data_IF_332835165650
#
_entry.id   IF_332835165650
#
_cell.length_a   1.000
_cell.length_b   1.000
_cell.length_c   1.000
_cell.angle_alpha   90.00
_cell.angle_beta   90.00
_cell.angle_gamma   90.00
#
_symmetry.space_group_name_H-M   'P 1'
#
loop_
_entity.id
_entity.type
_entity.pdbx_description
1 polymer ?
#
# COMPACT_ATOMS: atom_id res chain seq x y z
N UNK A 1 -29.90 4.77 -2.91
CA UNK A 1 -28.39 5.55 -2.41
C UNK A 1 -28.83 6.72 -3.19
N UNK A 2 -28.95 8.26 -2.75
CA UNK A 2 -28.64 9.04 -3.32
C UNK A 2 -26.72 9.52 -3.94
N UNK A 3 -26.54 10.26 -4.53
CA UNK A 3 -25.37 10.93 -5.01
C UNK A 3 -24.60 11.22 -3.52
N UNK A 4 -25.28 11.90 -2.75
CA UNK A 4 -24.88 12.53 -1.90
C UNK A 4 -24.61 11.32 -0.48
N UNK A 5 -25.53 10.35 -0.52
CA UNK A 5 -24.90 9.19 0.02
C UNK A 5 -23.70 8.77 -0.53
N UNK A 6 -23.56 8.34 -2.01
CA UNK A 6 -22.05 7.72 -2.13
C UNK A 6 -21.28 8.55 -2.28
N UNK A 7 -21.32 10.38 -2.28
CA UNK A 7 -19.89 11.03 -1.70
C UNK A 7 -20.04 10.87 -0.42
N UNK A 8 -20.66 10.91 0.76
CA UNK A 8 -20.42 10.65 1.93
C UNK A 8 -19.66 9.56 2.31
N UNK A 9 -20.03 8.37 1.81
CA UNK A 9 -19.55 7.11 1.91
C UNK A 9 -18.03 6.54 1.00
N UNK A 10 -17.44 7.50 0.28
CA UNK A 10 -16.46 7.77 -0.60
C UNK A 10 -15.04 8.66 0.62
N UNK A 11 -16.05 10.00 0.88
CA UNK A 11 -15.32 10.60 2.02
C UNK A 11 -15.08 9.77 3.24
N UNK A 12 -16.11 9.48 3.77
CA UNK A 12 -15.71 8.10 4.88
C UNK A 12 -14.71 7.00 4.46
N UNK A 13 -14.26 6.49 3.28
CA UNK A 13 -13.87 5.23 3.27
C UNK A 13 -12.17 5.94 2.69
N UNK A 14 -12.06 7.21 2.34
CA UNK A 14 -10.89 7.98 2.04
C UNK A 14 -10.26 8.52 3.24
N UNK A 15 -10.95 8.91 4.13
CA UNK A 15 -10.59 9.28 5.44
C UNK A 15 -9.98 8.00 5.63
N UNK A 16 -9.50 7.09 5.74
CA UNK A 16 -9.22 5.92 6.41
C UNK A 16 -7.93 5.84 5.79
N UNK A 17 -7.42 6.06 4.68
CA UNK A 17 -6.25 5.90 3.91
C UNK A 17 -5.21 6.24 4.71
N UNK A 18 -3.82 5.44 4.59
CA UNK A 18 -2.76 6.11 5.74
C UNK A 18 -1.56 6.25 4.55
N UNK A 19 -0.43 6.80 5.09
CA UNK A 19 0.43 7.40 4.15
C UNK A 19 1.51 6.06 3.73
N UNK A 20 2.33 6.44 2.88
CA UNK A 20 3.44 5.46 2.87
C UNK A 20 4.20 5.23 4.28
N UNK A 21 4.43 4.21 4.69
CA UNK A 21 5.29 3.94 6.22
C UNK A 21 5.99 2.80 5.52
N UNK A 22 7.79 3.14 5.94
CA UNK A 22 8.27 2.22 6.17
C UNK A 22 8.66 0.96 7.26
N UNK A 23 8.67 -0.04 6.70
CA UNK A 23 8.35 -1.14 7.95
C UNK A 23 9.95 -2.51 8.01
N UNK A 24 10.00 -2.96 8.65
CA UNK A 24 10.76 -4.36 8.82
C UNK A 24 10.49 -5.21 7.81
N UNK A 25 11.69 -6.28 7.60
CA UNK A 25 11.28 -7.21 6.53
C UNK A 25 10.43 -8.39 7.36
N UNK A 26 10.44 -8.55 8.57
CA UNK A 26 9.54 -9.46 9.42
C UNK A 26 7.69 -9.32 8.98
N UNK A 27 7.65 -8.03 9.60
CA UNK A 27 6.50 -7.78 9.45
C UNK A 27 5.63 -7.87 8.05
N UNK A 28 6.67 -7.31 7.36
CA UNK A 28 6.45 -7.67 5.60
C UNK A 28 6.11 -9.41 5.18
N UNK A 29 6.61 -10.41 6.06
CA UNK A 29 6.74 -11.62 5.63
C UNK A 29 5.62 -12.17 6.64
N UNK A 30 5.21 -11.82 7.49
CA UNK A 30 4.56 -12.16 8.79
C UNK A 30 3.13 -11.75 7.99
N UNK A 31 2.87 -10.76 7.44
CA UNK A 31 1.38 -10.47 6.89
C UNK A 31 0.97 -10.92 5.66
N UNK A 32 2.18 -11.20 4.83
CA UNK A 32 2.27 -12.19 3.76
C UNK A 32 2.03 -13.87 3.71
N UNK A 33 1.88 -14.03 4.98
CA UNK A 33 1.68 -15.22 5.49
C UNK A 33 0.48 -15.58 6.26
N UNK A 34 0.20 -14.46 6.73
CA UNK A 34 -1.18 -14.45 7.54
C UNK A 34 -2.52 -15.12 6.84
N UNK A 35 -2.58 -14.29 5.17
CA UNK A 35 -3.70 -14.83 4.45
C UNK A 35 -3.77 -14.75 3.54
N UNK A 36 -3.62 -15.47 2.46
CA UNK A 36 -3.47 -15.26 0.90
C UNK A 36 -3.73 -14.29 0.18
N UNK A 37 -2.69 -13.68 -0.61
CA UNK A 37 -2.84 -12.51 -0.77
C UNK A 37 -3.40 -12.11 -1.88
N UNK A 38 -4.22 -11.04 -1.73
CA UNK A 38 -4.69 -9.81 -3.47
C UNK A 38 -3.53 -9.91 -3.91
N UNK A 39 -4.20 -9.72 -5.56
CA UNK A 39 -3.28 -9.07 -6.25
C UNK A 39 -1.99 -8.68 -5.88
N UNK A 40 -1.03 -10.63 -5.76
CA UNK A 40 0.23 -10.38 -5.69
C UNK A 40 1.04 -10.31 -6.63
N UNK A 41 1.85 -9.58 -6.78
CA UNK A 41 2.97 -8.98 -7.90
C UNK A 41 4.63 -9.48 -7.25
N UNK A 42 5.19 -10.46 -8.13
CA UNK A 42 6.35 -10.42 -7.77
C UNK A 42 7.37 -9.77 -8.93
N UNK A 43 8.23 -9.37 -8.57
CA UNK A 43 9.40 -9.22 -9.56
C UNK A 43 10.54 -9.03 -8.91
N UNK A 44 12.37 -8.80 -9.56
CA UNK A 44 13.29 -8.96 -9.33
C UNK A 44 13.56 -8.10 -8.37
N UNK A 45 13.32 -6.71 -8.50
CA UNK A 45 13.45 -5.34 -7.94
C UNK A 45 12.20 -4.74 -7.02
N UNK A 46 10.86 -5.27 -7.30
CA UNK A 46 10.01 -4.75 -6.83
C UNK A 46 8.70 -5.77 -6.50
N UNK A 47 7.72 -5.96 -5.67
CA UNK A 47 6.93 -6.59 -5.22
C UNK A 47 5.69 -5.57 -4.37
N UNK A 48 4.78 -6.65 -4.35
CA UNK A 48 3.11 -5.89 -3.58
C UNK A 48 2.37 -7.15 -3.50
N UNK A 49 1.99 -7.19 -2.35
CA UNK A 49 0.35 -7.41 -2.37
C UNK A 49 -0.36 -6.25 -1.51
N UNK A 50 -1.80 -7.07 -1.49
CA UNK A 50 -3.17 -6.49 -1.11
C UNK A 50 -3.72 -7.50 0.35
N UNK A 51 -3.94 -6.92 1.30
CA UNK A 51 -4.48 -7.99 2.08
C UNK A 51 -6.24 -8.47 1.70
N UNK A 52 -6.14 -9.60 1.64
CA UNK A 52 -7.65 -9.88 1.75
C UNK A 52 -9.16 -9.28 2.59
N UNK A 53 -8.55 -8.64 3.52
CA UNK A 53 -9.62 -7.77 4.54
C UNK A 53 -9.31 -6.88 4.02
N UNK A 54 -10.63 -6.42 4.01
CA UNK A 54 -11.31 -4.55 3.26
C UNK A 54 -11.05 -3.93 4.88
N UNK A 55 -10.61 -3.10 5.65
CA UNK A 55 -10.20 -2.10 6.59
C UNK A 55 -11.77 -1.41 6.13
N UNK A 56 -12.26 -0.57 5.32
CA UNK A 56 -13.26 0.19 5.21
C UNK A 56 -13.53 0.05 3.38
N UNK A 57 -14.79 -0.32 3.11
CA UNK A 57 -14.76 -0.34 1.63
C UNK A 57 -14.05 -1.04 0.76
N UNK A 58 -13.55 -0.49 -0.48
CA UNK A 58 -12.32 -1.03 -0.94
C UNK A 58 -11.17 -0.36 -0.60
N UNK A 59 -11.02 -0.02 0.89
CA UNK A 59 -9.45 0.27 1.24
C UNK A 59 -9.29 -0.64 2.29
N UNK A 60 -7.73 -1.42 1.40
CA UNK A 60 -6.98 -2.73 2.56
C UNK A 60 -5.45 -1.55 2.75
N UNK A 61 -4.74 -2.84 3.24
CA UNK A 61 -3.48 -2.55 3.72
C UNK A 61 -2.88 -3.19 2.44
N UNK A 62 -1.54 -2.60 1.65
CA UNK A 62 -0.95 -2.83 0.57
C UNK A 62 0.36 -2.75 1.26
N UNK A 63 1.22 -3.92 0.99
CA UNK A 63 2.38 -4.44 1.38
C UNK A 63 3.34 -4.06 0.33
N UNK A 64 4.66 -3.70 0.42
CA UNK A 64 5.73 -3.38 -0.66
C UNK A 64 6.53 -3.41 -0.85
N UNK A 65 7.38 -4.75 -1.17
CA UNK A 65 9.43 -4.55 -1.50
C UNK A 65 9.39 -3.99 -2.18
N UNK A 66 10.79 -2.51 -2.43
CA UNK A 66 11.24 -2.19 -2.87
C UNK A 66 12.95 -2.26 -2.70
N UNK A 67 13.61 -2.83 -3.89
CA UNK A 67 14.90 -3.30 -3.52
C UNK A 67 14.72 -4.04 -2.51
N UNK A 68 15.25 -3.52 -1.26
CA UNK A 68 15.62 -3.78 0.25
C UNK A 68 14.80 -3.52 1.24
N UNK A 69 14.67 -2.70 0.67
CA UNK A 69 13.59 -2.15 1.95
C UNK A 69 11.62 -2.31 1.55
N UNK A 70 10.95 -1.95 2.85
CA UNK A 70 9.87 -2.50 2.93
C UNK A 70 8.61 -1.64 3.32
N UNK A 71 7.62 -1.30 3.05
CA UNK A 71 6.96 -0.05 2.70
C UNK A 71 5.25 -0.72 3.61
N UNK A 72 4.78 -0.19 4.05
CA UNK A 72 3.22 -0.41 3.86
C UNK A 72 2.40 1.00 3.67
N UNK A 73 0.96 0.87 3.33
CA UNK A 73 0.21 1.96 2.65
C UNK A 73 -1.60 1.33 3.32
N UNK A 74 -2.16 1.94 3.04
CA UNK A 74 -3.61 1.92 3.42
C UNK A 74 -4.21 2.79 2.38
N UNK A 75 -4.55 1.69 1.19
CA UNK A 75 -5.31 2.52 0.14
C UNK A 75 -6.18 2.06 -0.47
N UNK A 76 -7.07 2.13 -2.07
CA UNK A 76 -7.98 1.47 -2.67
C UNK A 76 -7.06 0.10 -3.16
N UNK A 77 -7.77 -0.93 -2.95
CA UNK A 77 -7.52 -2.23 -3.22
C UNK A 77 -7.17 -2.25 -4.80
N UNK A 78 -8.01 -1.68 -5.72
CA UNK A 78 -7.74 -1.48 -6.93
C UNK A 78 -6.60 -0.63 -7.73
N UNK A 79 -5.44 0.11 -6.84
CA UNK A 79 -4.43 0.53 -6.96
C UNK A 79 -3.38 -0.42 -7.85
N UNK A 80 -3.13 -0.35 -9.02
CA UNK A 80 -1.96 -1.42 -9.65
C UNK A 80 -0.13 -1.24 -9.12
N UNK A 81 0.19 -2.50 -9.37
CA UNK A 81 1.56 -2.86 -8.97
C UNK A 81 2.59 -1.14 -9.49
N UNK A 82 2.30 -0.78 -10.54
CA UNK A 82 2.81 0.42 -11.07
C UNK A 82 2.45 1.35 -10.21
N UNK A 83 1.33 2.07 -10.13
CA UNK A 83 1.03 3.28 -9.35
C UNK A 83 1.41 3.24 -8.20
N UNK A 84 1.57 1.73 -7.36
CA UNK A 84 1.89 2.00 -6.10
C UNK A 84 3.57 1.72 -5.76
N UNK A 85 4.09 1.41 -7.31
CA UNK A 85 5.64 1.43 -7.35
C UNK A 85 6.00 2.59 -7.26
N UNK A 86 5.56 3.34 -8.45
CA UNK A 86 5.45 5.13 -8.37
C UNK A 86 5.65 6.02 -7.43
N UNK A 87 4.62 5.54 -5.97
CA UNK A 87 4.73 6.68 -4.93
C UNK A 87 5.63 6.39 -3.82
N UNK A 88 5.97 5.21 -3.98
CA UNK A 88 7.07 4.26 -3.34
C UNK A 88 8.37 4.47 -4.04
N UNK A 89 8.11 4.68 -5.31
CA UNK A 89 9.96 5.40 -5.91
C UNK A 89 10.34 7.14 -5.11
N UNK A 90 8.87 7.34 -5.36
CA UNK A 90 8.63 8.98 -4.78
C UNK A 90 9.08 9.40 -3.77
N UNK A 91 8.67 8.39 -2.43
CA UNK A 91 9.30 8.26 -1.24
C UNK A 91 10.56 8.22 -1.08
N UNK A 92 11.42 7.35 -1.43
CA UNK A 92 12.18 6.49 -1.66
C UNK A 92 13.49 7.59 -2.11
N UNK A 93 13.20 8.34 -3.20
CA UNK A 93 14.16 9.47 -3.65
C UNK A 93 13.95 10.67 -2.63
N UNK A 94 13.00 10.93 -2.09
CA UNK A 94 13.14 12.05 -1.13
C UNK A 94 13.70 11.22 -0.07
N UNK A 95 13.97 10.21 0.63
CA UNK A 95 14.27 9.91 1.98
C UNK A 95 16.41 9.88 1.29
N UNK A 96 16.41 9.58 0.06
CA UNK A 96 18.08 9.74 0.08
C UNK A 96 18.87 10.81 -0.34
N UNK A 97 17.70 11.83 -0.36
CA UNK A 97 17.79 13.38 -0.64
C UNK A 97 18.28 13.75 0.98
N UNK A 98 17.73 13.56 2.12
CA UNK A 98 17.61 13.84 2.97
C UNK A 98 18.89 13.25 3.83
N UNK A 99 19.47 11.75 3.65
CA UNK A 99 20.76 11.11 4.42
C UNK A 99 21.63 11.73 3.92
N UNK A 100 22.21 12.50 2.80
CA UNK A 100 23.46 13.15 1.88
C UNK A 100 23.71 14.51 2.79
N UNK A 101 24.20 14.64 3.83
CA UNK A 101 25.06 15.32 5.30
C UNK A 101 26.39 14.96 5.02
#
# INVERSE_FOLDING_TARGET
MTDKDIDTYLAYCNAKKLPISQIDKETYNENLCVLPPLDWRHGDHSESFKMIEMYCGDITEIYVRFRCDYFVMRDNRYLTHNQIMMRVEEIYVAQEKEGTV
#
